data_IF_487860678271
#
_entry.id   IF_487860678271
#
_cell.length_a   1.000
_cell.length_b   1.000
_cell.length_c   1.000
_cell.angle_alpha   90.00
_cell.angle_beta   90.00
_cell.angle_gamma   90.00
#
_symmetry.space_group_name_H-M   'P 1'
#
loop_
_entity.id
_entity.type
_entity.pdbx_description
1 polymer ?
#
# COMPACT_ATOMS: atom_id res chain seq x y z
N UNK A 1 46.96 47.82 15.64
CA UNK A 1 46.78 46.60 17.09
C UNK A 1 45.65 46.18 16.88
N UNK A 2 45.23 45.40 15.43
CA UNK A 2 44.84 43.94 15.38
C UNK A 2 43.71 43.27 15.51
N UNK A 3 43.01 43.01 14.65
CA UNK A 3 41.76 42.43 14.44
C UNK A 3 42.15 41.05 15.70
N UNK A 4 41.03 40.89 16.42
CA UNK A 4 40.86 39.61 17.94
C UNK A 4 39.53 39.33 17.89
N UNK A 5 38.33 39.99 17.69
CA UNK A 5 36.69 40.01 17.36
C UNK A 5 35.84 39.44 16.78
N UNK A 6 36.82 38.60 15.85
CA UNK A 6 35.48 38.21 14.93
C UNK A 6 36.10 36.83 14.76
N UNK A 7 36.52 36.05 15.12
CA UNK A 7 37.08 34.60 15.01
C UNK A 7 35.89 33.59 15.82
N UNK A 8 35.54 33.77 16.86
CA UNK A 8 34.32 33.10 17.95
C UNK A 8 33.51 32.92 17.06
N UNK A 9 33.12 33.66 16.46
CA UNK A 9 31.42 33.60 15.97
C UNK A 9 30.82 32.58 15.27
N UNK A 10 31.99 31.88 14.37
CA UNK A 10 32.24 31.40 13.27
C UNK A 10 32.04 29.94 14.15
N UNK A 11 32.39 29.36 14.67
CA UNK A 11 32.82 28.42 15.48
C UNK A 11 31.18 27.87 16.21
N UNK A 12 30.67 28.78 16.45
CA UNK A 12 29.20 28.41 16.95
C UNK A 12 28.06 27.75 16.30
N UNK A 13 28.08 28.25 14.53
CA UNK A 13 27.09 27.73 13.64
C UNK A 13 27.37 26.45 12.87
N UNK A 14 28.39 25.48 13.31
CA UNK A 14 28.66 24.57 12.71
C UNK A 14 28.27 23.42 13.15
N UNK A 15 27.78 23.27 14.43
CA UNK A 15 26.91 22.30 15.98
C UNK A 15 26.08 22.37 15.10
N UNK A 16 25.15 23.03 14.62
CA UNK A 16 23.68 22.99 14.73
C UNK A 16 23.39 22.00 13.09
N UNK A 17 24.48 21.42 12.45
CA UNK A 17 24.77 20.91 11.19
C UNK A 17 24.47 19.05 11.07
N UNK A 18 24.37 18.73 13.07
CA UNK A 18 24.63 17.13 13.25
C UNK A 18 23.06 16.73 12.72
N UNK A 19 22.81 15.85 11.75
CA UNK A 19 21.61 15.23 11.39
C UNK A 19 21.50 14.26 12.31
N UNK A 20 20.42 14.03 12.93
CA UNK A 20 19.94 13.18 13.64
C UNK A 20 19.72 12.10 12.97
N UNK A 21 20.31 11.03 13.47
CA UNK A 21 21.49 10.05 12.99
C UNK A 21 19.92 9.13 13.20
N UNK A 22 19.18 8.55 12.37
CA UNK A 22 17.55 7.84 12.46
C UNK A 22 18.58 6.71 12.72
N UNK A 23 17.89 6.02 14.33
CA UNK A 23 17.59 4.90 14.74
C UNK A 23 17.27 4.44 13.51
N UNK A 24 17.80 3.16 13.07
CA UNK A 24 17.51 2.27 12.50
C UNK A 24 16.47 1.07 13.53
N UNK A 25 15.32 1.76 13.39
CA UNK A 25 14.43 0.60 14.34
C UNK A 25 14.24 -0.86 13.93
N UNK A 26 15.08 -1.47 14.99
CA UNK A 26 15.29 -3.02 14.66
C UNK A 26 14.12 -3.81 15.30
N UNK A 27 13.40 -4.97 14.67
CA UNK A 27 12.57 -5.68 15.47
C UNK A 27 13.00 -6.80 15.99
N UNK A 28 13.00 -6.87 17.83
CA UNK A 28 13.41 -7.88 18.28
C UNK A 28 12.48 -8.55 18.67
N UNK A 29 12.72 -10.21 18.74
CA UNK A 29 11.63 -11.14 19.06
C UNK A 29 12.40 -11.74 20.71
N UNK A 30 11.68 -12.20 21.05
CA UNK A 30 11.96 -13.04 22.01
C UNK A 30 10.51 -14.15 23.04
N UNK A 31 10.65 -15.15 23.84
CA UNK A 31 9.94 -15.92 24.09
C UNK A 31 10.16 -15.73 25.50
N UNK A 32 8.96 -15.74 26.37
CA UNK A 32 8.97 -15.81 27.71
C UNK A 32 8.88 -16.97 28.42
N UNK A 33 8.55 -17.33 29.84
CA UNK A 33 8.73 -18.48 30.63
C UNK A 33 7.71 -19.34 30.60
N UNK A 34 6.38 -18.87 29.54
CA UNK A 34 4.90 -19.62 29.83
C UNK A 34 4.82 -19.89 27.96
N UNK A 35 5.92 -19.68 27.01
CA UNK A 35 5.96 -19.98 26.13
C UNK A 35 5.34 -19.09 24.98
N UNK A 36 5.14 -17.72 25.61
CA UNK A 36 4.45 -16.55 24.41
C UNK A 36 5.64 -15.85 23.98
N UNK A 37 5.64 -15.53 22.61
CA UNK A 37 6.29 -14.55 22.10
C UNK A 37 6.25 -13.66 21.89
N UNK A 38 7.03 -12.53 22.16
CA UNK A 38 6.63 -11.17 22.32
C UNK A 38 7.68 -10.32 21.01
N UNK A 39 7.32 -9.39 20.84
CA UNK A 39 8.06 -8.29 20.12
C UNK A 39 8.33 -7.12 20.08
N UNK A 40 9.52 -6.36 20.13
CA UNK A 40 9.83 -4.61 20.29
C UNK A 40 10.46 -3.94 19.35
N UNK A 41 10.20 -2.39 19.14
CA UNK A 41 10.96 -2.20 18.66
C UNK A 41 12.09 -1.39 19.25
N UNK A 42 12.70 -1.73 20.04
CA UNK A 42 13.95 -1.99 21.10
C UNK A 42 14.33 -3.47 21.29
N UNK A 43 15.81 -2.77 21.68
CA UNK A 43 16.99 -3.86 22.18
C UNK A 43 16.03 -4.02 23.41
N UNK A 44 15.35 -5.26 24.06
CA UNK A 44 15.10 -4.99 25.57
C UNK A 44 16.53 -5.75 26.44
N UNK A 45 16.25 -5.49 27.53
CA UNK A 45 17.33 -5.98 28.93
C UNK A 45 17.66 -7.01 28.59
N UNK A 46 16.90 -8.06 28.09
CA UNK A 46 17.06 -10.02 27.91
C UNK A 46 17.71 -9.82 26.79
N UNK A 47 18.76 -11.06 27.34
CA UNK A 47 19.86 -11.81 26.72
C UNK A 47 19.57 -12.85 25.34
N UNK A 48 18.24 -12.98 25.22
CA UNK A 48 17.45 -13.75 24.57
C UNK A 48 16.83 -13.14 23.48
N UNK A 49 16.54 -11.92 23.23
CA UNK A 49 16.19 -11.61 22.42
C UNK A 49 17.10 -11.19 21.05
N UNK A 50 16.71 -11.94 19.82
CA UNK A 50 17.10 -11.59 18.76
C UNK A 50 16.56 -11.15 17.76
N UNK A 51 17.18 -9.94 17.32
CA UNK A 51 16.61 -8.98 16.39
C UNK A 51 16.71 -9.82 14.99
N UNK A 52 15.34 -9.64 14.28
CA UNK A 52 14.56 -10.07 13.39
C UNK A 52 14.94 -9.54 11.91
N UNK A 53 15.70 -10.22 11.44
CA UNK A 53 16.82 -9.44 10.17
C UNK A 53 15.49 -8.85 9.17
N UNK A 54 15.79 -7.78 8.61
CA UNK A 54 14.82 -7.44 7.65
C UNK A 54 13.69 -6.59 7.78
N UNK A 55 13.30 -6.92 9.19
CA UNK A 55 11.82 -5.75 9.84
C UNK A 55 12.58 -4.48 9.97
N UNK A 56 11.95 -3.03 9.44
CA UNK A 56 12.17 -2.03 10.34
C UNK A 56 11.23 -1.76 10.99
N UNK A 57 11.05 -1.01 12.26
CA UNK A 57 10.13 -1.40 13.15
C UNK A 57 9.71 0.55 12.80
N UNK A 58 10.15 1.24 11.81
CA UNK A 58 10.01 2.62 11.70
C UNK A 58 10.12 2.40 10.33
N UNK A 59 9.58 1.51 9.47
CA UNK A 59 9.56 1.51 7.91
C UNK A 59 8.72 2.87 7.70
N UNK A 60 9.06 3.72 6.81
CA UNK A 60 8.20 4.71 6.37
C UNK A 60 6.47 3.75 5.84
N UNK A 61 6.10 5.25 5.57
CA UNK A 61 4.94 4.57 4.67
C UNK A 61 5.31 3.82 3.40
N UNK A 62 6.12 4.94 2.76
CA UNK A 62 6.66 3.84 1.48
C UNK A 62 7.21 2.72 1.61
N UNK A 63 8.00 2.49 2.64
CA UNK A 63 8.48 1.11 2.38
C UNK A 63 7.36 -0.38 3.15
N UNK A 64 6.54 0.27 3.81
CA UNK A 64 5.43 -0.29 4.57
C UNK A 64 4.61 -0.82 2.90
N UNK A 65 4.37 0.28 2.16
CA UNK A 65 3.40 0.28 0.93
C UNK A 65 4.53 -0.73 -0.13
N UNK A 66 5.78 -0.76 -0.06
CA UNK A 66 6.45 -1.51 -0.64
C UNK A 66 6.79 -3.02 -0.41
N UNK A 67 6.76 -3.33 0.59
CA UNK A 67 6.55 -4.70 1.48
C UNK A 67 5.69 -5.36 1.34
N UNK A 68 4.60 -4.43 1.41
CA UNK A 68 3.51 -4.80 1.71
C UNK A 68 3.06 -5.53 -0.35
N UNK A 69 3.11 -4.73 -1.24
CA UNK A 69 3.45 -4.85 -2.46
C UNK A 69 4.13 -6.14 -2.63
N UNK A 70 5.55 -6.73 -2.10
CA UNK A 70 6.15 -7.90 -2.26
C UNK A 70 5.44 -9.44 -1.22
N UNK A 71 4.81 -8.87 -0.65
CA UNK A 71 4.21 -9.73 -0.03
C UNK A 71 2.68 -10.50 -1.16
N UNK A 72 2.17 -9.61 -1.97
CA UNK A 72 1.79 -10.51 -3.03
C UNK A 72 2.71 -10.69 -4.02
N UNK A 73 2.86 -12.49 -4.05
CA UNK A 73 4.10 -13.20 -4.90
C UNK A 73 4.28 -12.25 -6.45
N UNK A 74 6.08 -11.62 -6.77
CA UNK A 74 6.38 -11.06 -7.25
C UNK A 74 5.79 -11.10 -8.93
N UNK A 75 5.03 -11.36 -9.38
CA UNK A 75 4.06 -11.83 -10.68
C UNK A 75 3.68 -9.95 -10.36
N UNK A 76 4.27 -9.27 -11.52
CA UNK A 76 3.75 -7.86 -11.82
C UNK A 76 2.43 -8.71 -12.50
N UNK A 77 1.59 -7.77 -12.02
CA UNK A 77 -0.23 -8.25 -12.47
C UNK A 77 0.10 -7.35 -13.88
N UNK A 78 -0.36 -7.65 -14.89
CA UNK A 78 -0.38 -7.74 -16.14
C UNK A 78 -2.10 -7.40 -16.74
N UNK A 79 -2.25 -6.16 -17.82
CA UNK A 79 -3.49 -5.79 -18.43
C UNK A 79 -4.25 -7.54 -18.84
N UNK A 80 -3.33 -7.87 -19.34
CA UNK A 80 -4.12 -9.59 -19.64
C UNK A 80 -4.78 -10.14 -18.75
N UNK A 81 -4.07 -10.44 -17.65
CA UNK A 81 -4.51 -10.88 -16.45
C UNK A 81 -5.70 -10.12 -15.90
N UNK A 82 -6.21 -9.44 -15.76
CA UNK A 82 -7.61 -8.41 -15.80
C UNK A 82 -8.55 -9.07 -16.84
N UNK A 83 -8.26 -9.70 -17.96
CA UNK A 83 -8.89 -9.80 -19.28
C UNK A 83 -10.18 -10.63 -18.95
N UNK A 84 -11.16 -10.21 -19.03
CA UNK A 84 -13.00 -10.41 -18.87
C UNK A 84 -13.93 -9.78 -18.04
N UNK A 85 -14.73 -10.21 -18.07
CA UNK A 85 -16.05 -9.28 -17.33
C UNK A 85 -15.45 -9.63 -15.15
N UNK A 86 -15.68 -8.16 -14.80
CA UNK A 86 -15.62 -8.55 -13.00
C UNK A 86 -16.91 -8.36 -12.96
N UNK A 87 -17.34 -8.68 -11.93
CA UNK A 87 -18.75 -8.22 -10.96
C UNK A 87 -18.17 -7.96 -9.40
N UNK A 88 -17.84 -6.11 -9.53
CA UNK A 88 -17.51 -5.37 -7.76
C UNK A 88 -19.17 -5.79 -7.15
N UNK A 89 -19.14 -6.96 -6.65
CA UNK A 89 -20.21 -6.69 -5.40
C UNK A 89 -20.44 -6.36 -4.43
N UNK A 90 -19.35 -6.02 -4.14
CA UNK A 90 -19.00 -5.15 -2.22
C UNK A 90 -18.42 -3.55 -2.35
N UNK A 91 -18.30 -3.09 -1.71
CA UNK A 91 -17.61 -1.48 -1.62
C UNK A 91 -17.36 -1.54 0.27
N UNK A 92 -16.42 -1.32 0.80
CA UNK A 92 -16.23 -1.00 2.30
C UNK A 92 -15.11 0.04 2.43
N UNK A 93 -15.29 0.79 3.50
CA UNK A 93 -14.95 1.52 4.03
C UNK A 93 -13.54 1.43 5.22
N UNK A 94 -12.19 1.56 4.95
CA UNK A 94 -11.24 1.33 6.10
C UNK A 94 -11.68 1.89 7.23
N UNK A 95 -11.75 1.26 8.04
CA UNK A 95 -11.47 1.95 9.65
C UNK A 95 -12.83 2.26 9.52
N UNK A 96 -13.84 2.54 8.74
CA UNK A 96 -15.02 2.41 8.82
C UNK A 96 -15.85 2.07 9.71
N UNK A 97 -17.01 2.31 10.76
CA UNK A 97 -18.10 1.54 11.18
C UNK A 97 -19.12 0.79 10.46
N UNK A 98 -19.46 1.48 9.61
CA UNK A 98 -20.34 1.12 8.60
C UNK A 98 -20.22 -0.51 7.76
N UNK A 99 -21.17 -1.27 7.88
CA UNK A 99 -21.02 -2.57 6.93
C UNK A 99 -21.01 -2.32 5.72
N UNK A 100 -20.18 -2.74 5.05
CA UNK A 100 -19.93 -3.22 3.28
C UNK A 100 -21.52 -3.04 2.30
N UNK A 101 -20.80 -2.03 1.68
CA UNK A 101 -22.19 -1.90 0.72
C UNK A 101 -22.13 -2.80 -0.33
N UNK A 102 -23.50 -3.37 -0.44
CA UNK A 102 -23.64 -4.10 -1.79
C UNK A 102 -23.77 -3.51 -3.00
N UNK A 103 -22.57 -4.03 -3.94
CA UNK A 103 -22.43 -3.39 -5.49
C UNK A 103 -23.20 -4.13 -6.62
N UNK A 104 -23.83 -3.81 -7.64
CA UNK A 104 -23.59 -4.59 -8.67
C UNK A 104 -23.43 -4.08 -9.70
N UNK A 105 -22.29 -3.41 -9.75
CA UNK A 105 -21.46 -3.49 -11.18
C UNK A 105 -20.36 -3.83 -11.77
N UNK A 106 -20.35 -4.03 -13.14
CA UNK A 106 -19.44 -4.59 -14.01
C UNK A 106 -18.39 -3.82 -14.62
N UNK A 107 -17.17 -4.69 -14.43
CA UNK A 107 -15.74 -3.98 -15.04
C UNK A 107 -15.69 -5.24 -16.49
N UNK A 108 -15.51 -4.71 -17.62
CA UNK A 108 -15.04 -5.44 -18.60
C UNK A 108 -13.91 -5.07 -19.24
N UNK A 109 -12.89 -5.84 -19.14
CA UNK A 109 -11.47 -5.60 -19.74
C UNK A 109 -11.11 -6.62 -20.74
N UNK A 110 -11.07 -5.73 -21.94
CA UNK A 110 -11.44 -6.45 -23.06
C UNK A 110 -10.09 -6.65 -23.60
N UNK A 111 -9.94 -7.03 -24.87
CA UNK A 111 -8.82 -7.68 -25.62
C UNK A 111 -7.95 -5.87 -25.93
N UNK A 112 -6.50 -5.88 -25.20
CA UNK A 112 -5.94 -4.76 -25.25
C UNK A 112 -5.99 -3.95 -24.75
N UNK A 113 -6.56 -2.35 -23.89
CA UNK A 113 -6.63 -1.93 -23.32
C UNK A 113 -7.79 -0.68 -23.29
N UNK A 114 -8.57 -1.47 -23.67
CA UNK A 114 -10.44 -1.21 -23.18
C UNK A 114 -11.20 -1.29 -21.96
N UNK A 115 -11.50 -0.84 -21.48
CA UNK A 115 -12.25 -0.96 -19.89
C UNK A 115 -13.76 -0.76 -20.30
N UNK A 116 -14.84 -1.17 -20.12
CA UNK A 116 -16.16 -0.75 -19.68
C UNK A 116 -16.51 -1.09 -18.51
N UNK A 117 -17.56 0.11 -18.16
CA UNK A 117 -17.53 0.22 -16.37
C UNK A 117 -19.27 0.52 -16.65
N UNK A 118 -19.81 -0.91 -16.14
CA UNK A 118 -21.05 -0.54 -16.55
C UNK A 118 -21.68 -0.82 -14.65
N UNK A 119 -22.72 0.18 -14.09
CA UNK A 119 -23.63 0.24 -12.97
C UNK A 119 -24.94 -0.31 -13.23
N UNK A 120 -25.31 -1.60 -12.81
CA UNK A 120 -26.34 -2.49 -13.15
C UNK A 120 -27.48 -1.55 -12.48
N UNK A 121 -27.62 -0.67 -11.34
CA UNK A 121 -28.44 -0.30 -10.43
C UNK A 121 -28.75 1.31 -11.19
N UNK A 122 -28.11 1.78 -12.06
CA UNK A 122 -28.12 2.98 -12.85
C UNK A 122 -28.34 3.10 -13.89
N UNK A 123 -27.79 1.64 -14.27
CA UNK A 123 -27.90 1.95 -15.97
C UNK A 123 -26.68 2.39 -16.47
N UNK A 124 -25.58 3.29 -15.65
CA UNK A 124 -24.68 4.00 -16.26
C UNK A 124 -23.74 3.41 -16.84
N UNK A 125 -22.78 3.68 -18.17
CA UNK A 125 -22.46 2.90 -18.63
C UNK A 125 -21.01 3.94 -18.90
N UNK A 126 -20.10 3.48 -18.73
CA UNK A 126 -18.63 4.37 -18.91
C UNK A 126 -17.56 3.07 -19.65
N UNK A 127 -17.21 4.13 -21.13
CA UNK A 127 -16.12 2.91 -21.79
C UNK A 127 -14.86 3.97 -21.91
N UNK A 128 -14.00 3.29 -21.76
CA UNK A 128 -12.55 3.99 -20.98
C UNK A 128 -11.29 3.28 -21.76
N UNK A 129 -10.04 3.96 -21.92
CA UNK A 129 -9.32 2.78 -22.06
C UNK A 129 -8.18 2.45 -20.57
N UNK A 130 -7.54 1.64 -20.37
CA UNK A 130 -6.65 1.56 -19.40
C UNK A 130 -5.68 1.02 -19.45
N UNK A 131 -4.34 1.41 -18.20
CA UNK A 131 -3.33 0.92 -18.33
C UNK A 131 -2.77 -0.43 -16.71
N UNK A 132 -2.08 -0.77 -16.67
CA UNK A 132 -1.80 -1.46 -15.53
C UNK A 132 -0.51 -1.20 -15.31
N UNK A 133 -0.23 -0.77 -14.48
CA UNK A 133 1.33 -0.17 -13.99
C UNK A 133 1.51 0.07 -12.48
N UNK A 134 2.81 -1.05 -11.74
CA UNK A 134 2.94 -0.97 -10.37
C UNK A 134 1.43 -0.97 -9.70
N UNK A 135 1.16 -2.42 -10.04
CA UNK A 135 -0.01 -2.61 -9.38
C UNK A 135 -0.99 -1.82 -9.30
N UNK A 136 -1.23 -0.61 -10.42
CA UNK A 136 -2.06 -0.10 -10.10
C UNK A 136 -3.13 0.15 -11.26
N UNK A 137 -4.58 -0.10 -11.78
CA UNK A 137 -5.39 0.21 -12.69
C UNK A 137 -5.43 1.68 -13.13
N UNK A 138 -4.77 2.19 -14.30
CA UNK A 138 -5.26 3.19 -14.47
C UNK A 138 -6.17 3.45 -15.59
N UNK A 139 -7.70 4.25 -15.21
CA UNK A 139 -8.44 4.75 -16.17
C UNK A 139 -7.97 5.93 -16.91
N UNK A 140 -8.38 5.99 -17.99
CA UNK A 140 -7.92 7.27 -19.09
C UNK A 140 -9.68 8.56 -18.26
N UNK A 141 -10.67 7.85 -18.30
CA UNK A 141 -11.60 8.42 -17.55
C UNK A 141 -11.72 8.94 -15.95
N UNK A 142 -11.75 9.69 -16.10
CA UNK A 142 -12.00 10.90 -14.41
C UNK A 142 -12.46 10.09 -13.86
N UNK A 143 -13.65 9.52 -14.17
CA UNK A 143 -15.14 9.01 -13.14
C UNK A 143 -14.62 7.87 -12.93
N UNK A 144 -13.52 7.00 -13.42
CA UNK A 144 -12.84 5.53 -12.44
C UNK A 144 -11.86 5.75 -12.08
N UNK A 145 -10.70 7.03 -12.68
CA UNK A 145 -9.64 7.45 -12.26
C UNK A 145 -8.53 6.29 -11.64
N UNK A 146 -7.74 6.00 -10.70
CA UNK A 146 -6.62 5.15 -10.49
C UNK A 146 -6.85 4.19 -9.34
N UNK A 147 -7.07 2.90 -9.54
CA UNK A 147 -7.56 1.86 -8.69
C UNK A 147 -6.12 1.16 -7.94
N UNK A 148 -5.61 1.09 -6.81
CA UNK A 148 -4.48 -0.15 -6.79
C UNK A 148 -4.93 -1.34 -6.29
N UNK A 149 -4.57 -2.01 -6.66
CA UNK A 149 -4.84 -3.97 -6.96
C UNK A 149 -4.17 -4.24 -5.57
N UNK A 150 -5.50 -4.44 -4.39
CA UNK A 150 -4.64 -4.96 -2.94
C UNK A 150 -4.35 -6.36 -2.91
N UNK A 151 -5.25 -7.26 -3.55
CA UNK A 151 -5.28 -8.51 -4.21
C UNK A 151 -5.70 -9.11 -5.58
N UNK A 152 -5.25 -10.37 -5.36
CA UNK A 152 -5.82 -10.44 -6.84
C UNK A 152 -4.94 -12.60 -7.19
N UNK A 153 -6.05 -13.08 -7.34
CA UNK A 153 -5.46 -14.25 -7.15
C UNK A 153 -6.40 -15.06 -8.96
N UNK A 154 -6.88 -14.11 -9.83
CA UNK A 154 -7.09 -14.61 -11.03
C UNK A 154 -8.71 -15.06 -11.24
N UNK A 155 -9.61 -15.08 -10.33
CA UNK A 155 -10.71 -15.18 -9.86
C UNK A 155 -11.73 -14.18 -8.88
N UNK A 156 -10.64 -13.60 -8.13
CA UNK A 156 -11.25 -12.27 -7.20
C UNK A 156 -9.99 -11.42 -7.13
N UNK A 157 -10.54 -9.86 -6.91
CA UNK A 157 -9.28 -8.83 -7.24
C UNK A 157 -10.16 -7.94 -6.08
N UNK A 158 -9.28 -7.01 -5.29
CA UNK A 158 -9.40 -6.51 -4.25
C UNK A 158 -8.84 -5.51 -4.49
N UNK A 159 -9.43 -4.51 -5.05
CA UNK A 159 -9.36 -2.81 -5.46
C UNK A 159 -9.33 -1.56 -4.30
N UNK A 160 -8.30 -0.88 -4.15
CA UNK A 160 -8.23 0.36 -3.20
C UNK A 160 -8.49 1.95 -4.12
N UNK A 161 -9.19 2.71 -3.07
CA UNK A 161 -9.35 3.82 -3.60
C UNK A 161 -9.75 4.85 -2.80
N UNK A 162 -8.60 5.37 -2.11
CA UNK A 162 -8.04 6.57 -1.30
C UNK A 162 -8.67 5.32 0.16
N UNK A 163 -10.19 5.55 1.18
CA UNK A 163 -10.11 4.68 1.72
C UNK A 163 -11.17 3.53 1.81
N UNK A 164 -11.55 3.80 0.60
CA UNK A 164 -12.00 2.37 -0.27
C UNK A 164 -12.06 1.28 -0.81
N UNK A 165 -12.33 0.15 -0.42
CA UNK A 165 -11.74 -1.16 -0.81
C UNK A 165 -13.30 -1.79 -1.59
N UNK A 166 -13.04 -2.07 -3.02
CA UNK A 166 -14.07 -2.78 -3.78
C UNK A 166 -13.64 -4.35 -4.30
N UNK A 167 -14.69 -4.60 -3.89
CA UNK A 167 -14.56 -6.34 -3.87
C UNK A 167 -15.08 -7.31 -5.24
N UNK A 168 -14.14 -7.30 -5.99
CA UNK A 168 -14.52 -7.79 -7.30
C UNK A 168 -14.53 -9.54 -7.75
N UNK A 169 -15.30 -10.34 -8.10
CA UNK A 169 -15.26 -11.66 -8.78
C UNK A 169 -15.27 -11.71 -10.30
N UNK A 170 -14.44 -12.49 -10.47
CA UNK A 170 -14.44 -13.04 -12.40
C UNK A 170 -16.03 -12.98 -12.68
N UNK A 171 -16.11 -13.49 -13.22
CA UNK A 171 -17.90 -13.13 -14.11
C UNK A 171 -18.94 -12.11 -13.87
N UNK A 172 -19.79 -12.40 -14.10
CA UNK A 172 -21.03 -11.38 -14.41
C UNK A 172 -21.56 -11.20 -13.02
N UNK A 173 -21.96 -10.31 -13.14
CA UNK A 173 -23.09 -10.09 -12.04
C UNK A 173 -24.55 -10.35 -12.08
#
# INVERSE_FOLDING_TARGET
MTRITQFTALALAISLLIPSLAQAGGVYKWVDEQGVVHYSDRPGTRTDAEEVAGVNARASEQERLAAEAVTLGGDQISAQMLQGLWCEHEMAIVGGASEPEERRIEWDFYEGDELQHRDLRSGRRVETTFSVERNQIRAESASLGTHRILRFNGESMELGVGEQIHRLRKGGC
#
